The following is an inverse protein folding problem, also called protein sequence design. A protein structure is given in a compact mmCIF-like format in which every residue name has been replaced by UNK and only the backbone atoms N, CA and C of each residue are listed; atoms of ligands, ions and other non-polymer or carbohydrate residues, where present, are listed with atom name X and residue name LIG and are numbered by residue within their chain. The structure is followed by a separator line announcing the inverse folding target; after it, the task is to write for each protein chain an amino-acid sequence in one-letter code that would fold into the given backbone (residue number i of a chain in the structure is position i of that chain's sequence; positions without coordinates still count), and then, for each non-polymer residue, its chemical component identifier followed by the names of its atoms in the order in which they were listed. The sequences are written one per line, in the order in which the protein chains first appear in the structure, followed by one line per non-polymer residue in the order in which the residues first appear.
data_IF_741168777200
#
_entry.id   IF_741168777200
#
_cell.length_a   1.000
_cell.length_b   1.000
_cell.length_c   1.000
_cell.angle_alpha   90.00
_cell.angle_beta   90.00
_cell.angle_gamma   90.00
#
_symmetry.space_group_name_H-M   'P 1'
#
loop_
_entity.id
_entity.type
_entity.pdbx_description
1 polymer ?
#
# COMPACT_ATOMS: atom_id res chain seq x y z
N UNK A 1 -12.41 -13.21 10.72
CA UNK A 1 -12.11 -13.42 9.38
C UNK A 1 -10.84 -12.56 9.27
N UNK A 2 -10.38 -11.86 10.11
CA UNK A 2 -9.40 -10.74 9.15
C UNK A 2 -8.30 -11.93 9.39
N UNK A 3 -7.88 -13.09 10.16
CA UNK A 3 -6.45 -13.63 10.21
C UNK A 3 -6.39 -14.58 8.51
N UNK A 4 -7.07 -14.41 8.01
CA UNK A 4 -6.63 -14.80 6.46
C UNK A 4 -5.99 -14.09 5.23
N UNK A 5 -7.06 -12.97 5.29
CA UNK A 5 -6.33 -11.88 4.51
C UNK A 5 -5.57 -10.63 4.98
N UNK A 6 -5.17 -10.32 6.26
CA UNK A 6 -4.76 -9.62 7.03
C UNK A 6 -2.99 -9.99 6.96
N UNK A 7 -2.71 -10.80 7.12
CA UNK A 7 -1.12 -11.27 6.43
C UNK A 7 -0.93 -10.67 5.28
N UNK A 8 -2.03 -11.12 4.20
CA UNK A 8 -1.59 -10.94 2.87
C UNK A 8 -1.36 -9.57 2.22
N UNK A 9 -2.75 -9.06 2.86
CA UNK A 9 -2.93 -7.54 2.60
C UNK A 9 -1.57 -6.80 2.91
N UNK A 10 -1.34 -6.99 4.54
CA UNK A 10 0.12 -6.36 5.04
C UNK A 10 1.57 -6.39 4.31
N UNK A 11 1.73 -8.04 4.00
CA UNK A 11 2.85 -8.36 2.82
C UNK A 11 2.71 -7.57 1.69
N UNK A 12 1.36 -7.37 0.89
CA UNK A 12 1.33 -6.70 -0.40
C UNK A 12 1.69 -5.65 -0.21
N UNK A 13 1.36 -4.33 1.37
CA UNK A 13 2.02 -3.09 1.16
C UNK A 13 3.49 -3.36 1.03
N UNK A 14 3.90 -4.04 2.05
CA UNK A 14 5.68 -4.37 2.39
C UNK A 14 6.15 -4.35 0.97
N UNK A 15 5.74 -5.15 0.54
CA UNK A 15 6.38 -5.79 -1.21
C UNK A 15 6.15 -4.61 -1.83
N UNK A 16 5.29 -3.77 -2.21
CA UNK A 16 4.99 -3.20 -2.87
C UNK A 16 6.15 -1.52 -2.68
N UNK A 17 6.30 -1.66 -1.11
CA UNK A 17 6.89 -0.19 -0.94
C UNK A 17 8.26 -0.69 -0.90
N UNK A 18 9.06 -1.84 -0.95
CA UNK A 18 10.29 -2.07 -1.16
C UNK A 18 11.01 -2.21 -2.77
N UNK A 19 9.56 -2.47 -3.16
CA UNK A 19 10.00 -2.83 -4.56
C UNK A 19 9.81 -1.36 -5.41
N UNK A 20 9.54 0.00 -4.89
CA UNK A 20 9.31 0.95 -4.91
C UNK A 20 10.60 1.69 -5.57
N UNK A 21 10.59 2.71 -6.65
CA UNK A 21 12.00 3.39 -7.05
C UNK A 21 12.56 4.34 -5.76
N UNK A 22 13.83 4.73 -5.59
CA UNK A 22 14.39 5.64 -4.44
C UNK A 22 14.09 6.67 -5.27
N UNK A 23 14.43 6.49 -6.73
CA UNK A 23 13.87 8.19 -7.39
C UNK A 23 13.05 8.19 -8.40
N UNK A 24 11.39 7.74 -7.87
CA UNK A 24 10.38 7.90 -8.41
C UNK A 24 9.92 8.78 -9.89
N UNK A 25 9.43 8.42 -11.17
CA UNK A 25 9.01 9.57 -11.76
C UNK A 25 7.82 10.47 -11.62
N UNK A 26 7.64 11.10 -11.82
CA UNK A 26 6.24 11.97 -11.72
C UNK A 26 4.78 10.20 -11.60
N UNK A 27 4.70 9.83 -12.35
CA UNK A 27 4.16 8.96 -13.45
C UNK A 27 3.72 8.26 -12.29
N UNK A 28 5.50 7.32 -11.83
CA UNK A 28 5.67 6.78 -10.46
C UNK A 28 4.66 6.66 -9.40
N UNK A 29 4.67 7.79 -9.07
CA UNK A 29 4.26 8.23 -8.21
C UNK A 29 2.84 8.53 -8.14
N UNK A 30 2.30 8.54 -9.58
CA UNK A 30 0.80 8.45 -9.35
C UNK A 30 0.23 7.02 -9.42
N UNK A 31 1.13 6.22 -10.39
CA UNK A 31 0.95 4.93 -10.07
C UNK A 31 0.77 4.11 -8.31
N UNK A 32 1.83 4.58 -7.48
CA UNK A 32 1.91 3.98 -6.40
C UNK A 32 0.34 4.68 -5.31
N UNK A 33 0.07 5.92 -5.65
CA UNK A 33 -0.74 6.79 -5.11
C UNK A 33 -1.95 6.24 -5.63
N UNK A 34 -2.13 6.10 -7.11
CA UNK A 34 -3.56 5.05 -7.33
C UNK A 34 -3.98 3.37 -6.70
N UNK A 35 -2.50 3.00 -6.67
CA UNK A 35 -2.42 1.33 -6.04
C UNK A 35 -2.90 1.39 -4.09
N UNK A 36 -2.33 2.32 -3.54
CA UNK A 36 -2.82 2.54 -1.92
C UNK A 36 -4.25 2.97 -2.31
N UNK A 37 -5.07 4.25 -2.74
CA UNK A 37 -6.12 3.95 -2.87
C UNK A 37 -7.15 2.93 -3.49
N UNK A 38 -6.64 2.27 -4.20
CA UNK A 38 -7.53 1.07 -4.56
C UNK A 38 -7.62 -0.14 -3.74
N UNK A 39 -6.13 -0.29 -2.95
CA UNK A 39 -5.99 -1.08 -1.93
C UNK A 39 -6.91 -0.68 -0.63
N UNK A 40 -7.00 0.57 -0.53
CA UNK A 40 -7.89 0.90 0.82
C UNK A 40 -9.31 0.65 0.40
N UNK A 41 -9.79 1.34 -0.78
CA UNK A 41 -11.11 0.86 -1.09
C UNK A 41 -12.03 -0.54 -1.42
N UNK A 42 -10.78 -1.23 -1.52
CA UNK A 42 -11.04 -2.68 -1.60
C UNK A 42 -10.78 -3.42 -0.01
N UNK A 43 -10.47 -3.19 0.42
CA UNK A 43 -10.16 -3.64 2.22
C UNK A 43 -12.27 -4.47 2.37
N UNK A 44 -12.06 -5.17 2.47
CA UNK A 44 -13.06 -6.39 2.46
C UNK A 44 -14.19 -6.02 3.64
N UNK A 45 -13.14 -5.50 4.88
CA UNK A 45 -14.01 -5.47 6.45
C UNK A 45 -13.75 -3.78 6.67
N UNK A 46 -15.45 -3.39 6.59
CA UNK A 46 -15.77 -1.79 6.35
C UNK A 46 -15.80 -1.06 7.85
N UNK A 47 -14.64 -1.84 8.78
CA UNK A 47 -14.18 -0.77 10.27
C UNK A 47 -12.94 -0.77 9.47
N UNK A 48 -12.41 -1.97 9.05
CA UNK A 48 -10.30 -1.90 8.76
C UNK A 48 -10.43 -0.80 7.29
N UNK A 49 -11.22 -0.95 6.54
CA UNK A 49 -11.49 -0.17 5.49
C UNK A 49 -11.32 1.52 6.08
N UNK A 50 -12.47 1.60 6.82
CA UNK A 50 -12.39 3.28 7.52
C UNK A 50 -11.32 3.54 8.13
N UNK A 51 -10.97 2.63 9.32
CA UNK A 51 -9.76 3.05 9.81
C UNK A 51 -8.47 3.57 8.65
N UNK A 52 -8.10 2.44 7.78
CA UNK A 52 -7.50 2.63 6.94
C UNK A 52 -7.26 4.00 5.96
N UNK A 53 -8.54 4.35 5.71
CA UNK A 53 -8.57 5.71 4.97
C UNK A 53 -8.79 6.94 5.86
N UNK A 54 -9.22 6.76 6.86
CA UNK A 54 -8.73 8.26 7.38
C UNK A 54 -7.16 8.52 8.60
N UNK A 55 -6.66 6.87 8.90
CA UNK A 55 -5.47 7.09 8.76
C UNK A 55 -4.30 7.35 7.49
N UNK A 56 -4.36 6.58 6.58
CA UNK A 56 -3.69 7.68 5.32
C UNK A 56 -4.02 8.62 5.34
N UNK A 57 -5.53 9.47 4.85
CA UNK A 57 -5.41 10.66 4.92
C UNK A 57 -4.77 12.08 6.02
N UNK A 58 -4.41 11.13 6.85
CA UNK A 58 -3.94 11.65 7.78
C UNK A 58 -2.30 11.65 7.56
N UNK A 59 -1.71 10.74 7.56
CA UNK A 59 -0.71 10.63 6.85
C UNK A 59 -0.25 11.39 6.20
N UNK A 60 -0.98 11.80 4.67
CA UNK A 60 -0.54 12.12 3.85
C UNK A 60 -0.71 13.64 4.28
N UNK A 61 -1.10 14.17 4.55
CA UNK A 61 -1.72 15.77 5.38
C UNK A 61 -0.26 15.98 5.91
N UNK A 62 0.48 14.89 6.73
CA UNK A 62 1.40 15.28 7.43
C UNK A 62 3.04 15.13 6.76
N UNK A 63 2.93 14.48 5.94
CA UNK A 63 3.70 13.75 5.17
C UNK A 63 3.53 13.78 3.44
N UNK A 64 3.45 14.64 2.90
CA UNK A 64 3.05 15.19 1.80
C UNK A 64 4.36 14.27 0.97
N UNK A 65 5.83 14.25 1.47
CA UNK A 65 6.51 13.44 0.27
C UNK A 65 6.84 12.14 0.69
N UNK A 66 5.61 11.43 1.36
CA UNK A 66 5.60 9.69 1.71
C UNK A 66 5.80 9.30 0.53
N UNK A 67 5.34 9.40 -0.74
CA UNK A 67 5.72 9.01 -1.74
C UNK A 67 7.40 9.10 -2.65
N UNK A 68 8.27 10.05 -2.35
CA UNK A 68 9.27 10.72 -2.70
C UNK A 68 10.37 9.62 -2.91
N UNK A 69 10.43 8.53 -2.34
CA UNK A 69 11.23 7.67 -2.38
C UNK A 69 10.87 5.89 -1.88
N UNK A 70 11.38 5.26 -2.37
CA UNK A 70 11.38 3.50 -1.69
C UNK A 70 11.63 4.08 -0.16
N UNK A 71 12.31 4.79 0.55
CA UNK A 71 12.21 5.02 1.99
C UNK A 71 10.99 5.62 2.56
N UNK A 72 10.58 6.68 1.85
CA UNK A 72 9.61 7.49 2.22
C UNK A 72 7.98 6.33 2.42
N UNK A 73 8.15 5.66 1.45
CA UNK A 73 6.89 4.66 0.95
C UNK A 73 7.10 3.45 2.45
N UNK A 74 8.25 3.20 2.35
CA UNK A 74 8.43 2.16 3.51
C UNK A 74 7.74 2.30 5.09
N UNK A 75 8.49 3.86 5.19
CA UNK A 75 8.15 4.44 7.12
C UNK A 75 6.21 4.58 6.61
N UNK A 76 5.62 5.16 5.54
CA UNK A 76 4.76 5.33 5.73
C UNK A 76 4.09 3.78 6.01
N UNK A 77 4.40 2.62 5.40
CA UNK A 77 3.70 0.92 5.55
C UNK A 77 3.96 0.81 6.89
N UNK A 78 5.36 0.69 7.12
CA UNK A 78 5.63 0.56 8.61
C UNK A 78 5.06 1.44 9.48
N UNK A 79 4.93 2.40 9.41
CA UNK A 79 3.79 3.48 10.45
C UNK A 79 2.63 3.23 10.70
N UNK A 80 1.56 2.57 9.54
CA UNK A 80 0.87 2.23 9.10
C UNK A 80 0.16 1.19 10.07
N UNK A 81 0.99 -0.46 9.81
CA UNK A 81 0.97 -1.41 9.94
C UNK A 81 1.12 -1.14 11.85
N UNK A 82 2.28 -0.80 12.51
CA UNK A 82 2.25 -0.23 13.60
C UNK A 82 1.48 0.37 14.52
N UNK A 83 0.65 1.42 13.87
CA UNK A 83 -0.88 1.92 14.32
C UNK A 83 -1.46 1.16 14.29
N UNK A 84 -1.95 0.42 13.35
CA UNK A 84 -2.58 -0.97 13.52
C UNK A 84 -2.62 -2.18 14.67
N UNK A 85 -1.32 -2.30 15.08
CA UNK A 85 -1.14 -2.90 15.79
C UNK A 85 -1.13 -2.28 17.23
N UNK A 86 -0.76 -1.81 17.45
CA UNK A 86 -1.20 -0.53 19.16
C UNK A 86 -2.61 -0.79 18.79
N UNK A 87 -3.43 -0.58 17.79
CA UNK A 87 -5.21 -0.35 18.37
C UNK A 87 -5.78 -1.87 18.46
N UNK A 88 -5.08 -3.00 17.91
CA UNK A 88 -5.32 -4.20 18.13
C UNK A 88 -4.25 -5.05 19.87
N UNK A 89 -4.02 -4.13 20.07
CA UNK A 89 -3.28 -4.56 21.56
C UNK A 89 -2.33 -5.62 20.81
N UNK A 90 -1.52 -5.27 19.61
CA UNK A 90 -0.48 -6.07 19.16
C UNK A 90 1.32 -5.69 19.01
N UNK A 91 1.96 -6.03 19.79
CA UNK A 91 2.86 -6.03 19.54
C UNK A 91 3.79 -4.96 18.27
N UNK A 92 4.22 -4.07 18.66
CA UNK A 92 5.12 -3.13 17.31
C UNK A 92 6.68 -3.53 17.36
N UNK A 93 6.69 -3.55 16.13
CA UNK A 93 8.19 -3.30 15.58
C UNK A 93 8.89 -2.02 16.21
N UNK A 94 9.60 -2.24 16.68
CA UNK A 94 10.76 -1.15 17.28
C UNK A 94 11.42 -0.43 16.09
N UNK A 95 12.11 -1.10 15.54
CA UNK A 95 13.25 -0.94 14.40
C UNK A 95 13.27 -1.07 13.04
N UNK A 96 13.30 0.18 11.93
CA UNK A 96 13.54 -0.79 11.14
C UNK A 96 14.11 -1.98 10.30
N UNK A 97 14.96 -2.09 10.89
CA UNK A 97 16.04 -2.68 10.93
C UNK A 97 14.92 -4.83 11.24
N UNK A 98 14.72 -4.53 12.35
CA UNK A 98 13.73 -5.40 12.79
C UNK A 98 12.75 -5.79 12.11
N UNK A 99 12.68 -4.80 11.46
CA UNK A 99 11.06 -4.90 10.08
C UNK A 99 11.46 -5.82 9.09
N UNK A 100 12.65 -5.36 8.31
CA UNK A 100 12.95 -5.89 6.78
C UNK A 100 13.64 -7.35 7.68
N UNK A 101 14.07 -7.76 8.47
CA UNK A 101 14.45 -8.89 9.06
C UNK A 101 13.22 -9.81 9.29
N UNK A 102 11.68 -9.21 9.75
CA UNK A 102 10.93 -9.80 9.77
C UNK A 102 10.73 -10.73 8.66
N UNK A 103 10.43 -9.22 7.15
CA UNK A 103 9.90 -9.47 6.75
C UNK A 103 10.72 -10.64 5.55
N UNK A 104 12.38 -10.40 5.60
CA UNK A 104 13.18 -11.65 5.18
C UNK A 104 12.69 -13.19 6.06
N UNK A 105 12.35 -13.08 7.17
CA UNK A 105 11.83 -14.56 7.80
C UNK A 105 10.67 -15.00 7.06
N UNK A 106 9.16 -13.97 6.82
CA UNK A 106 8.16 -14.24 6.43
C UNK A 106 8.46 -14.92 4.96
N UNK A 107 9.21 -14.40 4.13
CA UNK A 107 9.65 -14.47 2.74
C UNK A 107 10.56 -15.82 2.23
N UNK A 108 11.00 -16.60 3.14
CA UNK A 108 11.46 -17.82 3.13
C UNK A 108 11.61 -19.00 2.18
N UNK A 109 10.04 -18.70 2.57
CA UNK A 109 8.91 -19.99 2.01
C UNK A 109 8.00 -18.98 0.57
N UNK A 110 7.82 -18.26 0.71
CA UNK A 110 6.79 -17.38 0.21
C UNK A 110 7.36 -16.42 -0.75
N UNK A 111 7.19 -16.24 -2.17
CA UNK A 111 7.98 -14.72 -2.17
C UNK A 111 6.97 -13.90 -2.37
N UNK A 112 7.29 -12.31 -2.20
CA UNK A 112 6.43 -10.77 -2.45
C UNK A 112 5.65 -11.38 -3.52
N UNK A 113 5.83 -11.69 -4.80
CA UNK A 113 4.43 -11.91 -5.88
C UNK A 113 3.82 -12.65 -5.59
N UNK A 114 3.68 -13.61 -4.95
CA UNK A 114 2.84 -14.62 -4.50
C UNK A 114 2.21 -14.00 -3.15
N UNK A 115 2.48 -13.41 -2.01
CA UNK A 115 2.17 -12.64 -1.33
C UNK A 115 0.80 -11.80 -2.44
N UNK A 116 1.51 -10.95 -2.85
CA UNK A 116 0.58 -9.85 -3.95
C UNK A 116 -0.82 -10.92 -4.61
N UNK A 117 -0.34 -11.79 -4.99
CA UNK A 117 -1.35 -12.55 -6.18
C UNK A 117 -2.19 -13.28 -5.12
N UNK A 118 -1.39 -13.84 -4.16
CA UNK A 118 -2.64 -14.49 -3.22
C UNK A 118 -4.16 -13.10 -2.36
N UNK A 119 -3.16 -11.76 -2.12
CA UNK A 119 -4.19 -11.01 -2.18
C UNK A 119 -4.69 -10.62 -3.27
N UNK A 120 -4.20 -10.39 -3.92
CA UNK A 120 -5.53 -10.02 -5.68
C UNK A 120 -6.69 -11.06 -5.44
N UNK A 121 -6.30 -12.53 -5.43
CA UNK A 121 -7.23 -13.55 -5.58
C UNK A 121 -8.09 -13.50 -4.53
N UNK A 122 -7.74 -13.44 -3.30
CA UNK A 122 -8.40 -12.95 -2.23
C UNK A 122 -9.75 -12.08 -2.70
N UNK A 123 -9.30 -10.74 -2.73
CA UNK A 123 -10.15 -9.56 -3.33
C UNK A 123 -11.05 -10.02 -4.44
N UNK A 124 -10.43 -10.76 -5.60
CA UNK A 124 -11.32 -10.89 -6.51
C UNK A 124 -12.46 -11.95 -6.24
N UNK A 125 -12.16 -13.33 -5.75
CA UNK A 125 -12.99 -14.14 -5.07
C UNK A 125 -14.37 -13.17 -4.03
N UNK A 126 -13.74 -12.70 -3.28
CA UNK A 126 -14.95 -11.65 -2.28
C UNK A 126 -15.44 -11.12 -3.08
N UNK A 127 -14.99 -9.71 -3.75
CA UNK A 127 -15.78 -8.87 -4.42
C UNK A 127 -16.59 -9.69 -5.56
N UNK A 128 -16.02 -10.58 -6.30
CA UNK A 128 -16.77 -11.50 -7.36
C UNK A 128 -18.24 -12.35 -6.93
N UNK A 129 -18.04 -12.37 -5.43
CA UNK A 129 -19.30 -12.92 -5.06
C UNK A 129 -20.37 -11.88 -4.24
N UNK A 130 -20.11 -10.74 -4.55
CA UNK A 130 -21.12 -9.27 -4.19
C UNK A 130 -21.54 -8.43 -5.56
N UNK A 131 -23.13 -9.07 -5.83
CA UNK A 131 -23.96 -8.75 -6.94
C UNK A 131 -24.37 -7.29 -7.05
N UNK A 132 -23.86 -6.70 -5.34
CA UNK A 132 -24.54 -5.14 -5.43
C UNK A 132 -23.72 -4.05 -6.61
N UNK A 133 -24.31 -3.26 -6.19
CA UNK A 133 -23.64 -1.81 -7.34
C UNK A 133 -22.50 -1.81 -6.53
N UNK A 134 -22.05 -1.77 -5.67
CA UNK A 134 -20.95 -1.57 -4.75
C UNK A 134 -19.85 -2.15 -5.05
N UNK A 135 -20.37 -3.62 -4.74
CA UNK A 135 -19.52 -4.69 -5.62
C UNK A 135 -19.09 -4.91 -6.80
N UNK A 136 -19.82 -4.59 -7.86
CA UNK A 136 -19.65 -4.84 -8.83
C UNK A 136 -18.84 -3.55 -9.38
N UNK A 137 -18.62 -2.04 -8.77
CA UNK A 137 -17.13 -1.17 -9.07
C UNK A 137 -16.50 -1.45 -8.19
N UNK A 138 -16.47 -2.35 -6.88
CA UNK A 138 -15.07 -2.51 -6.29
C UNK A 138 -14.24 -4.03 -7.33
N UNK A 139 -14.84 -4.46 -7.96
CA UNK A 139 -14.41 -5.76 -8.39
C UNK A 139 -13.57 -5.31 -10.03
N UNK A 140 -13.85 -4.27 -10.53
CA UNK A 140 -13.04 -3.31 -11.27
C UNK A 140 -12.18 -2.87 -10.73
N UNK A 141 -12.21 -2.41 -9.29
CA UNK A 141 -10.56 -1.76 -8.90
C UNK A 141 -9.86 -2.77 -8.45
N UNK A 142 -10.53 -4.15 -8.16
CA UNK A 142 -9.58 -5.17 -8.23
C UNK A 142 -8.59 -5.87 -9.63
N UNK A 143 -9.88 -5.09 -10.61
CA UNK A 143 -8.86 -5.78 -11.71
C UNK A 143 -7.97 -4.87 -12.16
N UNK A 144 -8.54 -3.79 -11.90
CA UNK A 144 -7.32 -2.41 -11.94
C UNK A 144 -5.90 -2.49 -11.19
N UNK A 145 -6.00 -3.09 -9.83
CA UNK A 145 -5.51 -3.88 -9.33
C UNK A 145 -4.43 -4.59 -9.25
N UNK A 146 -5.07 -5.85 -10.66
CA UNK A 146 -4.28 -6.99 -11.24
C UNK A 146 -3.07 -6.35 -11.96
N UNK A 147 -3.73 -5.16 -12.50
CA UNK A 147 -3.57 -4.44 -14.05
C UNK A 147 -2.06 -4.16 -13.29
N UNK A 148 -2.23 -3.31 -12.32
CA UNK A 148 -0.67 -2.70 -12.05
C UNK A 148 -0.06 -3.43 -11.30
N UNK A 149 -0.21 -4.45 -10.38
CA UNK A 149 1.22 -5.76 -10.55
C UNK A 149 1.14 -6.31 -11.25
N UNK A 150 0.65 -6.95 -12.35
CA UNK A 150 1.35 -7.11 -13.39
C UNK A 150 2.33 -6.14 -14.45
N UNK A 151 1.57 -5.22 -14.38
CA UNK A 151 2.36 -4.08 -15.56
C UNK A 151 3.46 -3.84 -14.80
N UNK A 152 3.62 -2.86 -13.38
CA UNK A 152 4.37 -2.33 -12.71
C UNK A 152 4.87 -3.01 -11.65
N UNK A 153 4.20 -3.30 -10.84
CA UNK A 153 5.20 -4.66 -9.89
C UNK A 153 6.09 -5.63 -9.76
N UNK A 154 5.53 -6.62 -10.51
CA UNK A 154 6.11 -7.93 -10.66
C UNK A 154 7.03 -7.45 -11.89
N UNK A 155 7.01 -6.93 -12.83
CA UNK A 155 8.77 -6.49 -13.53
C UNK A 155 9.90 -6.09 -12.48
N UNK A 156 9.47 -5.59 -11.23
CA UNK A 156 10.28 -5.23 -10.66
C UNK A 156 10.76 -5.92 -9.41
N UNK A 157 10.29 -7.20 -9.14
CA UNK A 157 10.79 -7.90 -8.33
C UNK A 157 12.13 -7.96 -7.77
N UNK A 158 12.12 -8.28 -6.22
CA UNK A 158 13.51 -7.91 -5.46
C UNK A 158 14.63 -9.14 -5.88
N UNK A 159 15.33 -8.77 -5.98
CA UNK A 159 16.44 -10.03 -5.73
C UNK A 159 16.73 -10.52 -4.21
N UNK A 160 16.84 -9.40 -3.58
CA UNK A 160 16.98 -9.64 -2.25
C UNK A 160 16.02 -7.58 -1.25
N UNK A 161 15.77 -8.40 -0.30
CA UNK A 161 14.99 -7.08 0.49
C UNK A 161 16.25 -5.72 0.84
N UNK A 162 15.94 -4.65 0.31
CA UNK A 162 16.86 -3.56 0.42
C UNK A 162 16.84 -3.34 1.66
N UNK A 163 18.49 -2.88 2.14
CA UNK A 163 18.81 -1.70 3.12
C UNK A 163 17.65 -0.83 2.99
N UNK A 164 17.29 -0.05 4.27
CA UNK A 164 16.57 1.26 4.49
C UNK A 164 16.93 1.77 6.41
N UNK A 165 17.26 3.70 5.78
CA UNK A 165 17.59 3.97 7.07
C UNK A 165 16.52 3.40 8.35
N UNK A 166 17.53 3.71 9.23
CA UNK A 166 16.85 3.59 10.44
C UNK A 166 15.33 4.93 10.54
N UNK A 167 14.84 5.09 11.26
CA UNK A 167 14.04 6.24 11.50
C UNK A 167 12.83 5.36 12.30
N UNK A 168 12.14 6.69 13.22
CA UNK A 168 10.90 6.56 13.70
C UNK A 168 10.17 5.57 12.87
N UNK A 169 9.44 4.16 13.79
CA UNK A 169 8.28 3.75 12.72
C UNK A 169 7.33 3.58 13.80
N UNK A 170 7.71 3.71 15.29
CA UNK A 170 6.24 3.86 16.46
C UNK A 170 5.78 4.97 16.68
N UNK A 171 5.61 6.07 16.16
CA UNK A 171 4.54 7.23 15.89
C UNK A 171 3.38 6.62 15.51
N UNK A 172 2.58 6.83 16.21
CA UNK A 172 1.52 6.29 15.85
C UNK A 172 0.59 7.83 14.96
N UNK A 173 0.10 6.78 13.65
CA UNK A 173 -0.51 8.09 12.61
C UNK A 173 -1.55 8.52 13.28
N UNK A 174 -2.68 7.61 13.95
CA UNK A 174 -3.51 8.44 14.82
C UNK A 174 -3.59 10.19 15.78
N UNK A 175 -2.18 10.06 15.70
CA UNK A 175 -1.87 11.22 16.65
C UNK A 175 -1.22 12.42 16.52
N UNK A 176 -1.89 12.79 14.99
CA UNK A 176 -1.51 13.83 14.67
C UNK A 176 -2.07 15.53 15.03
N UNK A 177 -1.87 16.06 15.98
CA UNK A 177 -2.70 17.23 16.49
C UNK A 177 -2.36 17.77 14.80
N UNK A 178 -3.54 18.46 14.24
CA UNK A 178 -3.68 19.30 13.21
C UNK A 178 -2.76 20.57 13.14
N UNK A 179 -1.70 20.35 12.71
CA UNK A 179 -0.53 21.73 12.56
C UNK A 179 0.07 21.52 11.62
N UNK A 180 -0.60 21.81 10.48
CA UNK A 180 -0.09 21.76 8.49
C UNK A 180 -1.51 22.05 7.86
N UNK A 181 -0.99 23.60 7.78
CA UNK A 181 -1.94 24.33 7.03
C UNK A 181 -1.64 24.13 5.39
N UNK A 182 -2.25 23.36 4.48
CA UNK A 182 -1.93 23.08 3.44
C UNK A 182 -1.91 24.49 2.39
N UNK A 183 -0.93 24.65 1.63
CA UNK A 183 -0.86 25.16 0.46
C UNK A 183 0.15 24.84 -0.57
N UNK A 184 -0.75 23.91 -1.09
CA UNK A 184 0.01 23.17 -2.23
C UNK A 184 -0.89 22.83 -3.81
N UNK A 185 -0.78 23.08 -4.79
CA UNK A 185 -1.36 22.60 -5.78
C UNK A 185 -0.82 21.02 -6.14
N UNK A 186 -2.03 20.16 -6.00
CA UNK A 186 -1.52 18.94 -6.59
C UNK A 186 -2.18 19.03 -7.81
N UNK A 187 -1.37 18.90 -8.79
CA UNK A 187 -2.05 18.64 -9.84
C UNK A 187 -2.02 17.45 -10.04
N UNK A 188 -3.26 17.22 -10.61
CA UNK A 188 -3.76 15.61 -10.94
C UNK A 188 -3.45 15.08 -11.94
N UNK A 189 -2.09 14.23 -12.10
CA UNK A 189 -2.18 12.85 -12.94
C UNK A 189 -2.90 12.04 -13.04
N UNK A 190 -3.44 12.33 -14.14
CA UNK A 190 -4.35 11.13 -14.23
C UNK A 190 -4.06 10.10 -15.14
N UNK A 191 -3.75 8.76 -14.28
CA UNK A 191 -3.52 7.44 -14.66
C UNK A 191 -4.64 6.78 -15.00
N UNK A 192 -4.39 6.03 -16.63
CA UNK A 192 -5.67 5.93 -17.40
C UNK A 192 -5.13 4.35 -18.11
N UNK A 193 -6.03 3.52 -18.07
CA UNK A 193 -6.02 2.32 -18.73
C UNK A 193 -6.78 2.45 -20.25
N UNK A 194 -6.10 2.20 -21.21
CA UNK A 194 -6.35 2.11 -22.71
C UNK A 194 -6.03 0.27 -23.85
N UNK A 195 -6.44 -0.46 -23.76
CA UNK A 195 -6.67 -1.66 -24.57
C UNK A 195 -5.60 -2.15 -23.39
N UNK A 196 -5.95 -2.52 -22.02
CA UNK A 196 -5.54 -3.43 -21.37
C UNK A 196 -3.93 -3.54 -20.69
N UNK A 197 -3.14 -2.12 -20.80
CA UNK A 197 -2.11 -1.83 -20.62
C UNK A 197 -1.93 -0.80 -20.09
N UNK A 198 -0.98 -0.26 -18.58
CA UNK A 198 -0.97 0.55 -18.03
C UNK A 198 -0.76 1.72 -19.07
N UNK A 199 -0.80 2.60 -19.52
CA UNK A 199 -0.51 4.04 -20.23
C UNK A 199 -0.33 5.13 -19.21
N UNK A 200 1.06 5.46 -19.13
CA UNK A 200 1.14 6.89 -18.58
C UNK A 200 1.04 7.89 -19.67
N UNK A 201 0.11 8.51 -19.46
CA UNK A 201 0.07 9.76 -20.38
C UNK A 201 0.59 11.16 -19.82
N UNK A 202 1.15 11.81 -20.26
CA UNK A 202 1.14 13.84 -20.10
C UNK A 202 0.15 14.05 -21.34
N UNK A 203 -0.86 15.10 -20.88
CA UNK A 203 -1.51 15.62 -21.95
C UNK A 203 -0.37 16.61 -22.34
#
# INVERSE_FOLDING_TARGET
MTKLWGPLGWMTLHSVSLIYPDAPTPEERAIAAKFIDLFGKTITCIFCKNHFASMYALYRAAHPEYLNSKQDFALFVFRAHNTVNKRLDKPRISTVSDCLKTLENNTVNTSFSQFRMSYLLYLSRIWGQDFSGEGRMLQRDVRELFQINSDYWTPRELTSIPELAEADIITSVDRFDAVASFTGNVVPVKVGFAGGRLKLGRR
#
